data_IF_320699872975
#
_entry.id   IF_320699872975
#
_cell.length_a   1.000
_cell.length_b   1.000
_cell.length_c   1.000
_cell.angle_alpha   90.00
_cell.angle_beta   90.00
_cell.angle_gamma   90.00
#
_symmetry.space_group_name_H-M   'P 1'
#
loop_
_entity.id
_entity.type
_entity.pdbx_description
1 polymer ?
#
# COMPACT_ATOMS: atom_id res chain seq x y z
N UNK A 1 -11.96 -17.20 -7.87
CA UNK A 1 -11.58 -17.49 -6.60
C UNK A 1 -10.23 -16.36 -6.15
N UNK A 2 -10.52 -15.43 -5.47
CA UNK A 2 -9.84 -14.33 -5.28
C UNK A 2 -9.19 -14.96 -3.61
N UNK A 3 -8.48 -15.72 -3.78
CA UNK A 3 -7.51 -16.39 -2.33
C UNK A 3 -6.76 -14.38 -2.02
N UNK A 4 -7.49 -14.48 -0.89
CA UNK A 4 -7.02 -13.44 -0.21
C UNK A 4 -5.97 -14.04 0.24
N UNK A 5 -5.05 -12.77 -0.10
CA UNK A 5 -3.11 -13.10 0.36
C UNK A 5 -2.79 -12.62 1.37
N UNK A 6 -2.80 -13.34 2.49
CA UNK A 6 -2.16 -12.75 3.84
C UNK A 6 -1.05 -12.00 4.32
N UNK A 7 -1.72 -10.76 4.55
CA UNK A 7 -0.63 -9.24 4.13
C UNK A 7 -0.39 -9.33 5.79
N UNK A 8 1.18 -9.45 5.56
CA UNK A 8 1.82 -9.22 6.42
C UNK A 8 2.33 -7.57 7.47
N UNK A 9 1.80 -7.89 8.64
CA UNK A 9 2.45 -6.85 9.14
C UNK A 9 3.56 -6.30 9.23
N UNK A 10 3.89 -5.15 8.56
CA UNK A 10 5.59 -4.67 9.21
C UNK A 10 5.40 -3.53 10.17
N UNK A 11 6.41 -4.13 10.65
CA UNK A 11 6.54 -3.04 12.64
C UNK A 11 7.29 -1.75 12.20
N UNK A 12 8.04 -1.84 11.53
CA UNK A 12 9.05 -0.83 11.25
C UNK A 12 9.13 -0.19 9.55
N UNK A 13 7.80 0.80 9.47
CA UNK A 13 7.72 1.43 7.97
C UNK A 13 9.26 2.74 7.87
N UNK A 14 10.08 2.66 6.89
CA UNK A 14 11.13 3.82 7.09
C UNK A 14 10.22 4.15 5.65
N UNK A 15 10.31 5.62 5.99
CA UNK A 15 10.19 6.55 4.39
C UNK A 15 11.72 7.38 4.44
N UNK A 16 12.53 7.20 3.54
CA UNK A 16 14.01 7.44 3.55
C UNK A 16 14.56 6.83 4.50
N UNK A 17 15.15 7.86 5.48
CA UNK A 17 15.89 7.88 6.53
C UNK A 17 15.18 7.60 8.23
N UNK A 18 13.99 8.02 7.95
CA UNK A 18 13.55 7.84 9.34
C UNK A 18 12.28 6.95 9.14
N UNK A 19 11.82 6.45 10.61
CA UNK A 19 10.97 5.50 10.91
C UNK A 19 9.21 6.42 10.89
N UNK A 20 8.38 5.64 9.91
CA UNK A 20 7.39 6.46 10.19
C UNK A 20 6.53 5.70 11.12
N UNK A 21 5.20 6.83 11.76
CA UNK A 21 4.69 6.66 12.79
C UNK A 21 3.17 6.96 12.23
N UNK A 22 2.13 6.11 12.42
CA UNK A 22 1.10 6.76 11.79
C UNK A 22 0.35 7.40 12.97
N UNK A 23 0.30 9.09 12.37
CA UNK A 23 0.03 10.33 12.26
C UNK A 23 -1.42 10.43 13.69
N UNK A 24 -2.39 9.45 13.35
CA UNK A 24 -3.47 9.30 14.05
C UNK A 24 -3.50 8.37 15.54
N UNK A 25 -2.95 7.29 15.32
CA UNK A 25 -2.87 6.66 16.13
C UNK A 25 -1.48 6.33 17.27
N UNK A 26 -0.30 6.64 16.74
CA UNK A 26 0.90 6.09 16.80
C UNK A 26 1.34 5.68 16.87
N UNK A 27 0.69 4.37 16.05
CA UNK A 27 1.15 3.14 15.82
C UNK A 27 2.12 2.72 14.57
N UNK A 28 3.22 1.83 15.02
CA UNK A 28 4.40 1.58 14.13
C UNK A 28 3.93 0.42 13.00
N UNK A 29 2.71 -0.08 13.35
CA UNK A 29 2.34 -1.38 12.40
C UNK A 29 1.98 -0.98 11.39
N UNK A 30 1.77 -1.56 9.92
CA UNK A 30 1.68 -1.27 8.81
C UNK A 30 1.14 -2.19 7.86
N UNK A 31 -0.02 -2.52 7.05
CA UNK A 31 -0.17 -3.89 6.29
C UNK A 31 0.68 -3.11 4.94
N UNK A 32 1.32 -3.59 4.21
CA UNK A 32 2.30 -3.46 3.14
C UNK A 32 0.93 -4.06 2.38
N UNK A 33 0.82 -2.77 0.66
CA UNK A 33 0.07 -3.29 -0.34
C UNK A 33 0.51 -2.85 -1.66
N UNK A 34 0.66 -3.41 -3.07
CA UNK A 34 1.15 -2.87 -4.13
C UNK A 34 -0.35 -2.06 -4.19
N UNK A 35 -0.07 -0.86 -5.01
CA UNK A 35 -0.76 0.16 -5.16
C UNK A 35 -0.84 0.58 -7.23
N UNK A 36 -1.63 0.11 -8.04
CA UNK A 36 -1.37 0.18 -9.15
C UNK A 36 -2.04 1.99 -9.23
N UNK A 37 -1.06 2.80 -10.18
CA UNK A 37 -1.10 3.98 -10.10
C UNK A 37 -2.06 4.25 -11.93
N UNK A 38 -2.57 3.62 -11.91
CA UNK A 38 -3.73 3.26 -13.44
C UNK A 38 -4.73 4.31 -13.27
N UNK A 39 -4.92 5.22 -14.70
CA UNK A 39 -6.02 5.92 -14.55
C UNK A 39 -7.22 5.16 -14.82
N UNK A 40 -8.16 5.70 -14.86
CA UNK A 40 -9.61 4.72 -15.10
C UNK A 40 -9.77 4.70 -16.77
N UNK A 41 -8.83 5.62 -17.45
CA UNK A 41 -9.02 5.86 -19.10
C UNK A 41 -7.94 4.41 -19.78
N UNK A 42 -6.32 4.41 -19.08
CA UNK A 42 -5.32 3.83 -19.19
C UNK A 42 -6.25 2.17 -19.36
N UNK A 43 -7.02 1.90 -18.36
CA UNK A 43 -7.67 0.43 -18.12
C UNK A 43 -8.58 0.32 -19.70
N UNK A 44 -9.32 1.07 -19.66
CA UNK A 44 -10.01 1.05 -21.30
C UNK A 44 -9.32 0.91 -21.92
N UNK A 45 -7.90 1.33 -22.63
CA UNK A 45 -7.00 1.65 -23.39
C UNK A 45 -6.15 0.20 -23.68
N UNK A 46 -6.33 -0.70 -22.72
CA UNK A 46 -5.36 -1.89 -22.04
C UNK A 46 -4.19 -1.27 -22.31
N UNK A 47 -3.89 -0.40 -21.85
CA UNK A 47 -2.62 0.47 -21.61
C UNK A 47 -1.60 0.14 -20.42
N UNK A 48 -2.32 -0.73 -19.99
CA UNK A 48 -2.37 -1.29 -18.12
C UNK A 48 -0.66 -1.70 -17.62
N UNK A 49 0.05 -2.08 -19.03
CA UNK A 49 0.97 -2.80 -18.95
C UNK A 49 2.40 -1.49 -18.64
N UNK A 50 2.26 -0.49 -18.89
CA UNK A 50 3.01 1.15 -18.91
C UNK A 50 3.14 1.55 -17.80
N UNK A 51 2.55 1.10 -16.40
CA UNK A 51 2.38 1.67 -15.53
C UNK A 51 2.49 1.53 -14.11
N UNK A 52 3.80 2.45 -13.47
CA UNK A 52 4.53 2.31 -12.70
C UNK A 52 3.32 2.00 -11.29
N UNK A 53 3.78 0.55 -10.41
CA UNK A 53 3.16 0.34 -9.28
C UNK A 53 4.02 1.17 -8.09
N UNK A 54 3.12 1.24 -7.21
CA UNK A 54 3.72 2.34 -5.98
C UNK A 54 3.22 0.92 -4.83
N UNK A 55 4.12 1.15 -3.70
CA UNK A 55 4.03 0.82 -2.21
C UNK A 55 3.32 1.69 -1.40
N UNK A 56 2.27 0.96 -1.27
CA UNK A 56 0.98 1.46 -0.20
C UNK A 56 1.23 1.09 1.10
N UNK A 57 1.14 1.96 2.11
CA UNK A 57 1.09 1.06 3.30
C UNK A 57 -0.21 1.67 4.77
N UNK A 58 -0.80 0.73 4.93
CA UNK A 58 -2.40 1.14 5.85
C UNK A 58 -1.38 0.45 6.68
N UNK A 59 -2.24 1.75 8.46
CA UNK A 59 -1.96 1.07 9.54
C UNK A 59 -2.94 0.36 9.84
N UNK A 60 -2.24 -0.50 10.71
CA UNK A 60 -2.97 -2.02 11.02
C UNK A 60 -3.62 -2.04 12.24
N UNK A 61 -3.93 -0.98 13.15
CA UNK A 61 -4.73 -0.82 14.02
C UNK A 61 -5.94 -0.06 14.01
N UNK A 62 -5.83 1.11 12.96
CA UNK A 62 -6.93 1.61 12.47
C UNK A 62 -7.51 1.94 11.11
N UNK A 63 -6.96 0.36 10.19
CA UNK A 63 -7.22 0.64 8.76
C UNK A 63 -8.45 0.06 8.43
N UNK A 64 -9.05 1.23 7.81
CA UNK A 64 -10.07 1.19 6.68
C UNK A 64 -9.78 1.78 5.21
#
# INVERSE_FOLDING_TARGET
>A
MFGKKKQAVTRQLLVGSRLFSCHVCGGMGFYQREVKLNTTGLTLLDLDWRQGSAAGADCARRGQ
#
